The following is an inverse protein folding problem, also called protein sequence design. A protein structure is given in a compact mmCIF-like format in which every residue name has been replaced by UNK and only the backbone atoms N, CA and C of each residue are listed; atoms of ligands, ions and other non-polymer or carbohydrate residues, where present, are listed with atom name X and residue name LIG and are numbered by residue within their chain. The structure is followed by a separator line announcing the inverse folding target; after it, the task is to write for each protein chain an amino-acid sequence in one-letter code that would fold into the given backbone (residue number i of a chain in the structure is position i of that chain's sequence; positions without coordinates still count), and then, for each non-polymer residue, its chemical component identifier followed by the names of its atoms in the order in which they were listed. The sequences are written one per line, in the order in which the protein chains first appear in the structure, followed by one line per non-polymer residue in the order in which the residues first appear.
data_IF_779599561950
#
_entry.id   IF_779599561950
#
_cell.length_a   1.000
_cell.length_b   1.000
_cell.length_c   1.000
_cell.angle_alpha   90.00
_cell.angle_beta   90.00
_cell.angle_gamma   90.00
#
_symmetry.space_group_name_H-M   'P 1'
#
loop_
_entity.id
_entity.type
_entity.pdbx_description
1 polymer ?
#
# COMPACT_ATOMS: atom_id res chain seq x y z
N UNK A 1 -10.44 7.67 -2.56
CA UNK A 1 -8.69 7.59 -3.53
C UNK A 1 -8.94 6.94 -4.62
N UNK A 2 -7.60 7.08 -5.44
CA UNK A 2 -7.38 7.00 -6.62
C UNK A 2 -6.19 5.68 -6.94
N UNK A 3 -6.30 4.43 -6.76
CA UNK A 3 -5.67 4.00 -7.10
C UNK A 3 -4.96 3.44 -8.98
N UNK A 4 -3.70 3.67 -9.04
CA UNK A 4 -2.82 3.38 -10.39
C UNK A 4 -1.85 2.05 -10.68
N UNK A 5 -0.95 1.88 -9.49
CA UNK A 5 -0.62 0.84 -9.84
C UNK A 5 -0.11 -0.45 -8.38
N UNK A 6 0.78 -1.22 -8.39
CA UNK A 6 1.43 -2.15 -7.40
C UNK A 6 2.58 -2.89 -8.00
N UNK A 7 3.24 -2.83 -7.34
CA UNK A 7 4.32 -3.28 -7.11
C UNK A 7 4.81 -3.70 -5.66
N UNK A 8 5.77 -5.32 -6.03
CA UNK A 8 5.94 -6.39 -4.78
C UNK A 8 7.09 -7.01 -5.11
N UNK A 9 7.45 -6.61 -3.99
CA UNK A 9 9.29 -7.02 -3.42
C UNK A 9 9.14 -8.24 -2.14
N UNK A 10 9.67 -9.50 -2.62
CA UNK A 10 10.16 -10.25 -1.57
C UNK A 10 11.66 -9.98 -0.81
N UNK A 11 11.79 -9.58 0.47
CA UNK A 11 12.24 -9.27 1.63
C UNK A 11 12.59 -10.18 2.49
N UNK A 12 13.61 -10.47 3.01
CA UNK A 12 13.90 -11.55 4.12
C UNK A 12 12.56 -12.08 4.44
N UNK A 13 11.61 -12.71 3.97
CA UNK A 13 10.41 -14.15 4.09
C UNK A 13 9.23 -13.12 4.24
N UNK A 14 9.42 -11.53 4.21
CA UNK A 14 8.08 -10.73 4.00
C UNK A 14 7.44 -10.69 2.26
N UNK A 15 6.44 -9.62 2.40
CA UNK A 15 6.65 -9.15 1.11
C UNK A 15 5.84 -8.10 1.35
N UNK A 16 6.60 -6.67 0.87
CA UNK A 16 6.32 -5.25 0.60
C UNK A 16 5.70 -4.92 -0.82
N UNK A 17 4.45 -4.50 -0.78
CA UNK A 17 3.89 -3.77 -1.83
C UNK A 17 3.52 -2.24 -1.71
N UNK A 18 4.21 -1.77 -2.63
CA UNK A 18 4.21 -0.30 -3.34
C UNK A 18 3.00 -0.47 -4.09
N UNK A 19 1.79 0.56 -3.47
CA UNK A 19 1.03 0.98 -4.14
C UNK A 19 0.86 2.86 -4.56
N UNK A 20 0.88 2.89 -5.37
CA UNK A 20 0.90 4.34 -6.24
C UNK A 20 -0.57 4.90 -6.11
N UNK A 21 -0.94 5.78 -4.90
CA UNK A 21 -2.25 6.33 -5.31
C UNK A 21 -2.48 7.37 -5.29
N UNK A 22 -3.50 8.61 -5.33
CA UNK A 22 -4.02 9.36 -5.23
C UNK A 22 -5.16 9.82 -4.49
N UNK A 23 -4.94 11.28 -3.84
CA UNK A 23 -5.91 11.38 -2.51
C UNK A 23 -7.19 12.23 -3.38
N UNK A 24 -8.35 12.57 -3.28
CA UNK A 24 -9.23 12.84 -3.85
C UNK A 24 -9.53 14.64 -3.87
N UNK A 25 -8.67 15.35 -2.47
CA UNK A 25 -8.38 16.26 -2.22
C UNK A 25 -7.25 16.80 -2.35
N UNK A 26 -6.42 15.89 -3.08
CA UNK A 26 -4.82 16.25 -3.63
C UNK A 26 -4.97 15.08 -4.77
N UNK A 27 -5.30 15.69 -5.86
CA UNK A 27 -5.34 14.80 -6.89
C UNK A 27 -4.41 14.96 -7.84
N UNK A 28 -3.13 15.76 -7.93
CA UNK A 28 -2.11 16.28 -8.74
C UNK A 28 -0.92 15.71 -7.54
N UNK A 29 -1.16 15.02 -6.61
CA UNK A 29 -0.03 14.93 -6.05
C UNK A 29 0.21 12.90 -5.96
N UNK A 30 0.87 12.55 -6.22
CA UNK A 30 1.17 11.06 -6.33
C UNK A 30 2.06 10.58 -4.98
N UNK A 31 1.24 9.64 -4.37
CA UNK A 31 1.74 9.30 -3.12
C UNK A 31 2.17 7.34 -3.24
N UNK A 32 2.56 7.13 -2.33
CA UNK A 32 3.04 4.87 -2.07
C UNK A 32 2.75 4.81 -0.94
N UNK A 33 1.81 3.78 -0.96
CA UNK A 33 1.33 3.30 0.06
C UNK A 33 2.51 2.19 0.02
N UNK A 34 3.20 1.82 1.18
CA UNK A 34 4.21 0.61 1.58
C UNK A 34 3.23 -0.15 2.64
N UNK A 35 3.12 -1.13 1.82
CA UNK A 35 2.34 -2.51 3.26
C UNK A 35 3.47 -3.53 3.02
N UNK A 36 4.06 -3.77 4.49
CA UNK A 36 5.03 -4.88 4.81
C UNK A 36 3.68 -6.18 4.86
N UNK A 37 3.87 -7.31 4.61
CA UNK A 37 2.56 -8.42 4.84
C UNK A 37 4.10 -9.69 4.98
N UNK A 38 3.76 -10.16 6.42
CA UNK A 38 4.53 -10.98 6.59
C UNK A 38 3.76 -12.41 6.20
N UNK A 39 4.87 -13.40 6.68
CA UNK A 39 4.64 -14.73 5.98
C UNK A 39 3.63 -15.56 5.86
N UNK A 40 2.87 -15.66 7.19
CA UNK A 40 0.83 -15.45 7.11
C UNK A 40 0.21 -14.89 6.49
N UNK A 41 0.65 -13.95 5.33
CA UNK A 41 0.10 -13.29 4.67
C UNK A 41 -0.49 -11.76 5.15
N UNK A 42 -0.81 -11.29 6.60
CA UNK A 42 -1.38 -11.01 7.10
C UNK A 42 -0.33 -9.21 6.94
N UNK A 43 -1.24 -7.90 6.62
CA UNK A 43 -0.43 -6.83 6.55
C UNK A 43 -0.53 -6.30 8.20
N UNK A 44 1.69 -5.85 8.29
CA UNK A 44 1.58 -5.93 9.27
C UNK A 44 2.08 -4.28 9.87
N UNK A 45 2.62 -3.58 8.71
CA UNK A 45 2.86 -2.15 8.50
C UNK A 45 2.11 -1.28 7.40
N UNK A 46 2.14 0.03 7.82
CA UNK A 46 1.33 0.97 6.58
C UNK A 46 2.21 2.14 6.95
N UNK A 47 2.73 2.28 5.82
CA UNK A 47 3.38 3.73 5.73
C UNK A 47 3.06 4.49 4.37
N UNK A 48 2.60 5.79 4.10
CA UNK A 48 2.25 6.22 3.38
C UNK A 48 3.70 7.39 2.88
N UNK A 49 4.33 7.54 1.37
CA UNK A 49 5.82 8.08 0.95
C UNK A 49 4.84 9.31 0.12
N UNK A 50 5.06 10.40 0.25
CA UNK A 50 5.32 11.36 -0.83
C UNK A 50 6.61 11.43 -0.84
N UNK A 51 7.42 11.52 -2.81
CA UNK A 51 8.64 12.06 -3.01
C UNK A 51 9.74 11.12 -2.16
N UNK A 52 9.50 10.13 -1.55
CA UNK A 52 10.24 9.10 -0.48
C UNK A 52 10.52 9.47 0.66
N UNK A 53 9.39 10.61 1.38
CA UNK A 53 9.20 11.11 2.38
C UNK A 53 8.43 10.40 2.98
N UNK A 54 8.36 9.78 4.29
CA UNK A 54 7.61 9.21 5.20
C UNK A 54 6.31 10.52 5.43
N UNK A 55 4.86 10.43 5.08
CA UNK A 55 4.31 11.50 5.46
C UNK A 55 3.41 11.29 6.80
N UNK A 56 4.09 10.31 7.77
CA UNK A 56 3.28 9.83 8.97
C UNK A 56 1.74 9.54 8.92
N UNK A 57 1.10 9.13 8.16
CA UNK A 57 0.15 9.08 7.40
C UNK A 57 -0.95 7.71 8.00
N UNK A 58 -2.05 8.19 8.97
CA UNK A 58 -2.67 7.00 9.55
C UNK A 58 -4.12 6.15 8.33
N UNK A 59 -3.91 5.47 7.72
CA UNK A 59 -4.84 5.08 6.95
C UNK A 59 -5.92 4.48 7.94
N UNK A 60 -7.36 4.91 7.20
CA UNK A 60 -8.31 4.16 8.30
C UNK A 60 -8.83 3.09 7.68
N UNK A 61 -9.33 2.26 8.52
CA UNK A 61 -9.75 0.45 8.43
C UNK A 61 -10.56 0.51 6.56
N UNK A 62 -11.20 1.35 6.16
CA UNK A 62 -11.89 1.76 4.48
C UNK A 62 -10.65 1.87 4.14
N UNK A 63 -9.62 2.46 4.15
CA UNK A 63 -8.36 2.65 3.20
C UNK A 63 -8.01 1.24 3.19
N UNK A 64 -7.50 0.60 4.01
CA UNK A 64 -6.40 -0.56 4.50
C UNK A 64 -7.42 -1.68 3.74
N UNK A 65 -8.92 -1.89 3.57
CA UNK A 65 -9.67 -2.80 2.87
C UNK A 65 -9.14 -2.62 1.46
N UNK A 66 -9.46 -1.24 0.98
CA UNK A 66 -9.40 -0.79 -0.48
C UNK A 66 -7.97 -1.29 -1.25
N UNK A 67 -6.64 -1.01 -0.48
CA UNK A 67 -5.58 -1.37 -0.49
C UNK A 67 -5.60 -2.63 -0.80
N UNK A 68 -5.92 -3.65 0.49
CA UNK A 68 -6.11 -5.20 0.53
C UNK A 68 -6.73 -5.67 -0.80
N UNK A 69 -7.82 -5.62 -1.12
CA UNK A 69 -8.13 -5.44 -2.01
C UNK A 69 -7.97 -5.35 -3.61
N UNK A 70 -6.99 -4.24 -3.61
CA UNK A 70 -6.42 -4.14 -5.08
C UNK A 70 -5.54 -5.01 -5.30
N UNK A 71 -4.79 -4.90 -3.71
CA UNK A 71 -3.36 -5.55 -3.94
C UNK A 71 -3.55 -7.23 -4.55
N UNK A 72 -4.50 -7.62 -3.93
CA UNK A 72 -5.04 -9.22 -4.21
C UNK A 72 -5.45 -9.09 -5.49
N UNK A 73 -6.02 -7.97 -6.02
CA UNK A 73 -6.63 -8.10 -7.74
C UNK A 73 -5.58 -8.01 -8.55
N UNK A 74 -3.79 -7.61 -8.08
CA UNK A 74 -2.79 -7.59 -8.84
C UNK A 74 -1.47 -8.61 -8.43
N UNK A 75 -2.23 -9.56 -7.59
CA UNK A 75 -1.80 -11.23 -7.53
C UNK A 75 -0.94 -11.01 -5.88
N UNK A 76 -1.31 -9.98 -5.15
CA UNK A 76 -0.42 -9.97 -3.88
C UNK A 76 -0.74 -10.65 -2.85
N UNK A 77 0.02 -12.11 -2.87
CA UNK A 77 -0.62 -12.49 -1.79
C UNK A 77 -0.81 -12.21 -0.43
N UNK A 78 -1.55 -11.80 -0.23
CA UNK A 78 -2.31 -10.83 1.72
C UNK A 78 -3.70 -11.83 1.62
N UNK A 79 -3.99 -12.08 3.05
CA UNK A 79 -5.14 -12.01 3.68
C UNK A 79 -6.15 -11.07 4.37
#
# INVERSE_FOLDING_TARGET
MKLDYCEQEQQDGVVIAHVGLQFEDEPDSLYVARVEIGAEGAARLWELYYNGFDCKYSFSEAEKAALLAYMKEQGVACL
#
